data_IF_509744857725
#
_entry.id   IF_509744857725
#
_cell.length_a   1.000
_cell.length_b   1.000
_cell.length_c   1.000
_cell.angle_alpha   90.00
_cell.angle_beta   90.00
_cell.angle_gamma   90.00
#
_symmetry.space_group_name_H-M   'P 1'
#
loop_
_entity.id
_entity.type
_entity.pdbx_description
1 polymer ?
#
# COMPACT_ATOMS: atom_id res chain seq x y z
N UNK A 1 -5.95 9.41 16.46
CA UNK A 1 -5.51 8.95 15.35
C UNK A 1 -6.56 7.77 15.21
N UNK A 2 -7.74 8.14 13.82
CA UNK A 2 -8.24 6.93 13.51
C UNK A 2 -7.77 6.10 13.05
N UNK A 3 -7.53 4.64 12.91
CA UNK A 3 -7.34 3.74 12.43
C UNK A 3 -8.11 3.64 11.36
N UNK A 4 -7.87 3.95 9.81
CA UNK A 4 -8.83 3.82 8.47
C UNK A 4 -8.52 2.16 8.09
N UNK A 5 -9.03 0.95 7.48
CA UNK A 5 -8.24 -0.06 7.08
C UNK A 5 -7.22 0.00 5.76
N UNK A 6 -6.46 -0.60 5.25
CA UNK A 6 -5.90 -0.59 3.98
C UNK A 6 -6.26 -1.78 3.99
N UNK A 7 -6.96 -1.41 2.32
CA UNK A 7 -7.00 -2.69 1.22
C UNK A 7 -5.84 -2.82 0.70
N UNK A 8 -5.69 -4.18 0.41
CA UNK A 8 -4.21 -4.69 -0.11
C UNK A 8 -5.10 -5.94 -1.28
N UNK A 9 -4.90 -5.58 -2.60
CA UNK A 9 -5.36 -6.66 -3.71
C UNK A 9 -4.01 -8.06 -3.61
N UNK A 10 -4.63 -8.79 -4.73
CA UNK A 10 -3.72 -10.20 -4.89
C UNK A 10 -3.13 -9.25 -5.48
N UNK A 11 -1.20 -10.26 -5.94
CA UNK A 11 -0.37 -10.09 -6.58
C UNK A 11 0.11 -8.23 -6.01
N UNK A 12 0.07 -8.10 -4.94
CA UNK A 12 0.74 -6.89 -4.89
C UNK A 12 2.33 -6.84 -4.90
N UNK A 13 3.15 -5.91 -4.90
CA UNK A 13 4.53 -6.14 -4.46
C UNK A 13 4.95 -4.97 -3.61
N UNK A 14 5.36 -4.96 -2.59
CA UNK A 14 5.53 -3.78 -1.86
C UNK A 14 7.13 -3.94 -1.60
N UNK A 15 7.62 -2.71 -2.09
CA UNK A 15 9.16 -2.58 -2.11
C UNK A 15 9.23 -2.33 -0.76
N UNK A 16 10.77 -2.26 -0.76
CA UNK A 16 11.63 -1.89 0.69
C UNK A 16 11.18 -0.19 0.91
N UNK A 17 11.08 -0.06 2.60
CA UNK A 17 11.09 0.96 2.75
C UNK A 17 9.50 1.81 2.23
N UNK A 18 8.17 0.92 1.77
CA UNK A 18 7.70 1.69 1.18
C UNK A 18 6.15 1.92 2.64
N UNK A 19 5.78 3.31 2.47
CA UNK A 19 4.94 3.79 3.52
C UNK A 19 3.33 3.80 2.72
N UNK A 20 2.37 3.20 3.86
CA UNK A 20 0.85 2.75 3.06
C UNK A 20 0.49 3.89 4.51
N UNK A 21 -0.40 4.62 3.63
CA UNK A 21 -1.17 5.47 4.95
C UNK A 21 -2.92 5.24 5.40
N UNK A 22 -2.99 5.54 5.89
CA UNK A 22 -4.28 4.78 6.81
C UNK A 22 -5.39 5.15 5.40
N UNK A 23 -6.68 4.53 5.08
CA UNK A 23 -7.21 4.81 4.03
C UNK A 23 -7.29 4.11 2.65
N UNK A 24 -5.90 3.50 2.60
CA UNK A 24 -5.28 3.78 0.95
C UNK A 24 -6.02 2.20 0.83
N UNK A 25 -6.15 1.92 -0.62
CA UNK A 25 -6.75 0.78 -1.21
C UNK A 25 -5.36 0.67 -2.39
N UNK A 26 -4.86 -0.43 -2.32
CA UNK A 26 -4.07 -0.89 -3.67
C UNK A 26 -4.91 -2.49 -4.19
N UNK A 27 -4.84 -1.65 -5.53
CA UNK A 27 -5.63 -2.76 -7.00
C UNK A 27 -4.76 -3.75 -6.80
N UNK A 28 -5.45 -4.90 -7.44
CA UNK A 28 -4.54 -6.09 -7.71
C UNK A 28 -3.87 -6.09 -8.73
N UNK A 29 -2.43 -6.53 -8.42
CA UNK A 29 -0.92 -6.42 -9.60
C UNK A 29 -0.22 -4.96 -9.34
N UNK A 30 -0.47 -4.35 -8.31
CA UNK A 30 -0.25 -3.38 -7.93
C UNK A 30 1.15 -3.20 -7.79
N UNK A 31 2.51 -2.55 -7.98
CA UNK A 31 3.92 -2.26 -7.74
C UNK A 31 4.03 -1.09 -6.98
N UNK A 32 4.44 -0.80 -5.52
CA UNK A 32 4.84 0.08 -4.59
C UNK A 32 6.50 0.31 -4.50
N UNK A 33 6.97 0.86 -5.61
CA UNK A 33 8.16 1.04 -5.76
C UNK A 33 8.73 1.30 -4.33
N UNK A 34 10.26 1.07 -3.94
CA UNK A 34 10.84 1.11 -2.93
C UNK A 34 11.49 2.54 -2.27
N UNK A 35 10.70 2.98 -1.18
CA UNK A 35 10.62 4.26 -0.39
C UNK A 35 9.66 5.31 -0.94
N UNK A 36 8.65 4.47 -1.73
CA UNK A 36 7.20 5.00 -2.17
C UNK A 36 6.34 5.35 -1.08
N UNK A 37 5.62 6.30 -1.40
CA UNK A 37 4.41 7.12 -0.05
C UNK A 37 3.26 6.35 -0.81
N UNK A 38 2.51 6.07 -0.12
CA UNK A 38 0.76 5.62 -0.61
C UNK A 38 -0.43 6.49 0.34
#
# INVERSE_FOLDING_TARGET
MIPAPIHIGQNVWVGSNATILSGVTIGDGAVIAAGGIC
#
